data_IF_514140041800
#
_entry.id   IF_514140041800
#
_cell.length_a   1.000
_cell.length_b   1.000
_cell.length_c   1.000
_cell.angle_alpha   90.00
_cell.angle_beta   90.00
_cell.angle_gamma   90.00
#
_symmetry.space_group_name_H-M   'P 1'
#
loop_
_entity.id
_entity.type
_entity.pdbx_description
1 polymer ?
#
# COMPACT_ATOMS: atom_id res chain seq x y z
N UNK A 1 93.77 35.27 6.17
CA UNK A 1 92.59 35.37 7.25
C UNK A 1 92.05 34.05 8.46
N UNK A 2 92.47 33.61 9.30
CA UNK A 2 92.45 32.72 9.76
C UNK A 2 91.60 32.56 11.19
N UNK A 3 91.08 31.40 11.62
CA UNK A 3 90.94 31.23 13.37
C UNK A 3 89.51 31.47 13.65
N UNK A 4 89.04 30.55 14.96
CA UNK A 4 88.35 29.26 14.72
C UNK A 4 86.89 29.47 15.48
N UNK A 5 86.19 28.38 15.61
CA UNK A 5 85.47 27.67 16.68
C UNK A 5 85.06 28.25 18.26
N UNK A 6 84.08 28.57 18.37
CA UNK A 6 83.75 28.35 20.60
C UNK A 6 82.03 27.75 20.51
N UNK A 7 81.97 27.05 21.28
CA UNK A 7 81.04 26.45 22.03
C UNK A 7 80.45 27.42 23.33
N UNK A 8 79.38 27.88 23.24
CA UNK A 8 78.48 27.37 24.98
C UNK A 8 77.30 27.46 24.72
N UNK A 9 76.68 26.88 25.27
CA UNK A 9 76.28 26.26 26.94
C UNK A 9 75.16 27.02 27.23
N UNK A 10 73.94 26.23 28.15
CA UNK A 10 72.77 25.71 28.55
C UNK A 10 72.12 27.47 28.97
N UNK A 11 70.51 27.19 29.31
CA UNK A 11 69.50 27.83 30.74
C UNK A 11 68.47 26.67 30.38
N UNK A 12 68.23 26.24 31.28
CA UNK A 12 66.96 25.47 31.63
C UNK A 12 65.93 26.11 32.73
N UNK A 13 64.59 26.33 31.95
CA UNK A 13 64.12 26.65 32.70
C UNK A 13 62.99 25.59 32.70
N UNK A 14 62.26 24.60 34.21
CA UNK A 14 61.83 24.07 34.86
C UNK A 14 60.10 24.76 35.20
N UNK A 15 59.28 24.68 34.08
CA UNK A 15 57.77 25.52 34.44
C UNK A 15 56.91 23.91 34.92
N UNK A 16 57.08 23.70 36.16
CA UNK A 16 56.34 22.38 36.67
C UNK A 16 54.47 23.22 36.16
N UNK A 17 53.60 22.63 35.64
CA UNK A 17 52.42 22.50 35.35
C UNK A 17 51.54 21.73 35.92
N UNK A 18 50.80 22.02 37.30
CA UNK A 18 50.14 21.45 37.66
C UNK A 18 48.93 21.12 37.10
N UNK A 19 48.32 20.12 36.77
CA UNK A 19 46.88 19.98 36.19
C UNK A 19 45.97 19.94 37.31
N UNK A 20 44.93 21.10 37.24
CA UNK A 20 43.77 21.12 37.49
C UNK A 20 42.47 20.66 36.91
N UNK A 21 42.37 19.31 38.10
CA UNK A 21 41.12 18.21 37.69
C UNK A 21 39.57 19.25 37.94
N UNK A 22 39.32 19.40 36.72
CA UNK A 22 38.15 20.33 36.99
C UNK A 22 36.96 18.87 37.01
N UNK A 23 35.94 18.24 38.02
CA UNK A 23 34.93 17.63 37.90
C UNK A 23 34.06 17.92 37.44
N UNK A 24 33.66 17.35 36.77
CA UNK A 24 32.32 17.69 35.43
C UNK A 24 30.96 17.16 36.69
N UNK A 25 30.21 17.94 36.82
CA UNK A 25 28.81 17.60 37.90
C UNK A 25 27.88 16.82 36.83
N UNK A 26 27.16 15.58 37.07
CA UNK A 26 26.68 14.63 36.87
C UNK A 26 25.24 15.48 35.90
N UNK A 27 25.57 15.36 34.69
CA UNK A 27 24.37 15.68 34.00
C UNK A 27 22.47 15.18 34.34
N UNK A 28 22.05 16.45 34.71
CA UNK A 28 20.50 15.21 35.30
C UNK A 28 19.76 15.06 34.06
N UNK A 29 19.63 14.35 33.53
CA UNK A 29 18.90 13.66 31.89
C UNK A 29 17.37 13.46 32.71
N UNK A 30 16.74 14.94 31.97
CA UNK A 30 15.13 14.85 32.08
C UNK A 30 14.89 13.92 31.38
N UNK A 31 13.77 13.55 32.15
CA UNK A 31 13.16 12.41 31.56
C UNK A 31 11.76 12.70 30.26
N UNK A 32 12.35 12.50 29.12
CA UNK A 32 11.39 12.94 28.42
C UNK A 32 10.08 11.97 28.29
N UNK A 33 8.70 12.96 28.59
CA UNK A 33 7.59 12.25 28.59
C UNK A 33 7.10 11.64 27.37
N UNK A 34 6.56 10.40 27.83
CA UNK A 34 5.63 9.46 26.59
C UNK A 34 5.02 9.79 25.46
N UNK A 35 5.06 10.51 23.98
CA UNK A 35 4.32 11.09 23.64
C UNK A 35 2.53 10.14 24.08
N UNK A 36 1.53 11.46 24.57
CA UNK A 36 0.32 10.72 25.00
C UNK A 36 -0.44 10.84 23.45
N UNK A 37 -0.87 9.55 23.45
CA UNK A 37 -2.26 9.32 22.04
C UNK A 37 -3.10 9.43 22.44
N UNK A 38 -3.76 10.15 22.24
CA UNK A 38 -5.21 10.91 22.59
C UNK A 38 -6.23 10.28 21.93
N UNK A 39 -6.29 9.32 20.77
CA UNK A 39 -7.33 8.71 20.65
C UNK A 39 -6.70 7.09 20.49
N UNK A 40 -5.94 6.50 21.15
CA UNK A 40 -5.69 5.37 21.17
C UNK A 40 -6.80 4.61 22.43
N UNK A 41 -7.28 3.51 21.94
CA UNK A 41 -8.61 3.00 22.32
C UNK A 41 -9.48 3.17 21.42
N UNK A 42 -9.86 4.14 20.73
CA UNK A 42 -11.30 4.51 19.94
C UNK A 42 -11.37 3.78 19.24
N UNK A 43 -12.63 3.65 18.72
CA UNK A 43 -13.14 2.66 17.71
C UNK A 43 -13.92 3.14 16.53
N UNK A 44 -13.74 3.28 15.38
CA UNK A 44 -14.17 3.58 14.09
C UNK A 44 -15.78 2.76 13.87
N UNK A 45 -16.85 3.51 14.02
CA UNK A 45 -18.54 2.62 13.36
C UNK A 45 -18.93 3.59 11.98
N UNK A 46 -19.25 2.82 11.69
CA UNK A 46 -20.35 3.47 10.72
C UNK A 46 -21.71 4.05 10.80
N UNK A 47 -22.06 5.25 10.54
CA UNK A 47 -22.82 6.17 11.18
C UNK A 47 -24.17 5.81 10.17
N UNK A 48 -23.72 5.48 8.88
CA UNK A 48 -24.73 4.99 7.85
C UNK A 48 -24.83 6.19 6.67
N UNK A 49 -25.50 6.17 5.50
CA UNK A 49 -26.02 4.91 5.74
C UNK A 49 -24.95 3.40 4.68
N UNK A 50 -25.93 2.37 5.95
CA UNK A 50 -25.52 1.05 6.05
C UNK A 50 -24.62 0.62 4.19
N UNK A 51 -26.15 1.07 3.76
CA UNK A 51 -25.69 0.72 2.01
C UNK A 51 -26.13 1.80 1.33
N UNK A 52 -25.43 2.10 0.03
CA UNK A 52 -25.47 3.45 -0.89
C UNK A 52 -24.38 3.12 -1.73
N UNK A 53 -24.06 4.47 -2.14
CA UNK A 53 -23.13 5.04 -3.77
C UNK A 53 -23.71 4.07 -4.92
N UNK A 54 -22.53 4.16 -5.70
CA UNK A 54 -22.12 3.44 -6.94
C UNK A 54 -21.55 2.43 -7.05
N UNK A 55 -22.12 1.06 -7.69
CA UNK A 55 -21.65 -0.25 -7.64
C UNK A 55 -20.69 -0.04 -9.05
N UNK A 56 -19.71 -0.64 -8.81
CA UNK A 56 -18.51 -0.36 -10.21
C UNK A 56 -18.03 -1.89 -10.97
N UNK A 57 -18.13 -2.66 -9.86
CA UNK A 57 -18.14 -3.83 -10.48
C UNK A 57 -18.70 -4.67 -9.42
N UNK A 58 -19.27 -6.07 -9.75
CA UNK A 58 -19.73 -7.05 -9.05
C UNK A 58 -19.33 -8.58 -8.94
N UNK A 59 -19.12 -9.69 -8.70
CA UNK A 59 -18.78 -10.84 -9.22
C UNK A 59 -19.63 -12.14 -7.67
N UNK A 60 -20.27 -12.90 -8.19
CA UNK A 60 -20.28 -13.83 -7.13
C UNK A 60 -19.22 -14.87 -7.41
N UNK A 61 -19.30 -15.97 -6.15
CA UNK A 61 -18.42 -17.39 -6.33
C UNK A 61 -19.01 -18.62 -6.69
N UNK A 62 -18.15 -19.56 -7.88
CA UNK A 62 -18.90 -20.43 -8.17
C UNK A 62 -19.15 -21.67 -6.97
N UNK A 63 -20.40 -22.44 -7.27
CA UNK A 63 -20.81 -22.73 -6.13
C UNK A 63 -21.28 -22.30 -4.94
N UNK A 64 -21.16 -20.92 -4.38
CA UNK A 64 -21.39 -20.40 -3.12
C UNK A 64 -22.54 -19.47 -4.25
N UNK A 65 -24.12 -19.67 -3.66
CA UNK A 65 -24.92 -18.48 -4.00
C UNK A 65 -24.78 -17.75 -2.91
N UNK A 66 -24.22 -17.49 -1.85
CA UNK A 66 -24.33 -16.38 -0.79
C UNK A 66 -23.02 -15.80 -0.77
N UNK A 67 -22.23 -15.76 -1.43
CA UNK A 67 -21.17 -15.62 -1.47
C UNK A 67 -20.80 -14.03 -2.90
N UNK A 68 -20.71 -13.03 -2.56
CA UNK A 68 -20.74 -12.10 -3.52
C UNK A 68 -20.17 -11.10 -3.40
N UNK A 69 -18.67 -10.26 -4.29
CA UNK A 69 -18.08 -9.56 -3.89
C UNK A 69 -19.04 -7.53 -5.18
N UNK A 70 -18.55 -6.71 -4.25
CA UNK A 70 -18.76 -5.46 -5.08
C UNK A 70 -17.69 -4.62 -4.74
N UNK A 71 -17.43 -3.74 -5.73
CA UNK A 71 -16.70 -2.72 -5.68
C UNK A 71 -17.47 -1.58 -6.05
N UNK A 72 -17.27 -0.31 -5.39
CA UNK A 72 -17.64 0.90 -5.20
C UNK A 72 -16.83 2.21 -6.82
N UNK A 73 -17.09 2.74 -7.05
CA UNK A 73 -17.06 3.95 -7.78
C UNK A 73 -15.80 4.75 -6.62
N UNK A 74 -15.76 5.53 -5.27
CA UNK A 74 -15.17 5.18 -4.46
C UNK A 74 -15.70 4.39 -3.27
N UNK A 75 -15.13 4.19 -2.09
CA UNK A 75 -15.45 3.91 -0.85
C UNK A 75 -15.36 2.24 -1.00
N UNK A 76 -14.28 1.34 -1.77
CA UNK A 76 -13.26 0.23 -1.70
C UNK A 76 -14.34 -1.19 -2.04
N UNK A 77 -13.58 -1.75 -1.76
CA UNK A 77 -13.80 -3.15 -2.10
C UNK A 77 -14.90 -4.00 -1.01
N UNK A 78 -15.93 -4.54 -1.03
CA UNK A 78 -16.79 -5.33 -0.08
C UNK A 78 -17.34 -6.94 -0.80
N UNK A 79 -17.48 -7.71 0.73
CA UNK A 79 -17.79 -8.62 0.57
C UNK A 79 -19.13 -9.06 1.32
N UNK A 80 -20.09 -9.78 0.98
CA UNK A 80 -20.94 -10.71 1.57
C UNK A 80 -20.86 -12.31 1.74
N UNK A 81 -21.16 -13.01 2.56
CA UNK A 81 -21.48 -14.58 2.51
C UNK A 81 -22.41 -14.75 3.23
N UNK A 82 -23.60 -14.23 2.96
CA UNK A 82 -24.93 -14.34 3.53
C UNK A 82 -25.91 -13.63 3.05
N UNK A 83 -25.64 -13.73 1.59
CA UNK A 83 -26.92 -13.09 0.43
C UNK A 83 -27.07 -11.87 0.26
N UNK A 84 -25.82 -10.83 0.52
CA UNK A 84 -25.75 -9.87 0.96
C UNK A 84 -26.42 -8.99 1.96
N UNK A 85 -26.97 -9.66 3.22
CA UNK A 85 -27.46 -9.01 4.34
C UNK A 85 -26.47 -8.43 4.63
N UNK A 86 -25.10 -8.63 5.25
CA UNK A 86 -24.22 -7.91 5.88
C UNK A 86 -22.82 -7.95 4.68
N UNK A 87 -22.41 -6.78 4.46
CA UNK A 87 -21.16 -6.52 4.16
C UNK A 87 -19.74 -6.37 4.85
N UNK A 88 -18.78 -6.81 4.23
CA UNK A 88 -17.12 -6.60 5.31
C UNK A 88 -16.82 -6.01 4.46
N UNK A 89 -16.03 -4.87 4.65
CA UNK A 89 -14.98 -4.13 3.98
C UNK A 89 -13.92 -4.95 3.77
N UNK A 90 -13.19 -4.83 2.60
CA UNK A 90 -11.59 -5.60 2.36
C UNK A 90 -10.31 -5.11 1.88
N UNK A 91 -11.12 -3.65 1.86
CA UNK A 91 -9.94 -2.33 1.96
C UNK A 91 -9.59 -1.86 3.10
N UNK A 92 -9.93 -1.86 4.42
CA UNK A 92 -9.69 -1.01 5.43
C UNK A 92 -8.73 -0.99 5.70
N UNK A 93 -8.14 -2.53 5.58
CA UNK A 93 -6.80 -3.15 5.98
C UNK A 93 -5.45 -2.93 4.79
N UNK A 94 -6.33 -2.40 3.63
CA UNK A 94 -5.25 -2.32 2.72
C UNK A 94 -4.70 -0.90 2.32
N UNK A 95 -4.76 0.28 2.65
CA UNK A 95 -4.48 1.87 2.61
C UNK A 95 -3.79 2.24 1.36
N UNK A 96 -3.17 0.79 0.99
CA UNK A 96 -2.26 1.25 -0.33
C UNK A 96 -2.90 1.30 -1.61
N UNK A 97 -4.40 0.11 -2.18
CA UNK A 97 -4.79 0.20 -2.97
C UNK A 97 -6.08 1.59 -2.86
N UNK A 98 -5.81 2.05 -4.35
CA UNK A 98 -7.25 3.06 -4.66
C UNK A 98 -8.50 2.37 -3.94
N UNK A 99 -9.62 3.80 -3.20
CA UNK A 99 -10.92 2.90 -3.27
C UNK A 99 -11.43 3.45 -4.29
N UNK A 100 -11.09 2.65 -5.30
CA UNK A 100 -11.99 3.13 -6.22
C UNK A 100 -11.99 1.54 -7.62
N UNK A 101 -12.71 1.13 -7.49
CA UNK A 101 -12.62 -0.34 -7.89
C UNK A 101 -13.57 -0.66 -9.65
N UNK A 102 -12.78 -1.27 -10.64
CA UNK A 102 -13.55 -1.28 -11.65
C UNK A 102 -13.44 -2.61 -12.01
N UNK A 103 -13.01 -3.63 -11.46
CA UNK A 103 -13.13 -4.76 -11.95
C UNK A 103 -12.78 -5.89 -11.05
N UNK A 104 -13.52 -7.36 -11.00
CA UNK A 104 -13.54 -8.06 -9.49
C UNK A 104 -13.66 -9.21 -10.33
N UNK A 105 -12.68 -9.90 -10.20
CA UNK A 105 -12.84 -11.31 -10.83
C UNK A 105 -12.37 -12.46 -9.88
N UNK A 106 -13.08 -13.73 -9.73
CA UNK A 106 -13.24 -14.67 -8.69
C UNK A 106 -12.74 -16.01 -9.91
N UNK A 107 -11.16 -16.66 -9.41
CA UNK A 107 -10.62 -17.59 -10.06
C UNK A 107 -11.73 -18.94 -9.80
N UNK A 108 -12.39 -19.32 -11.31
CA UNK A 108 -13.31 -20.94 -11.35
C UNK A 108 -12.52 -21.51 -10.97
N UNK A 109 -11.34 -22.34 -11.01
CA UNK A 109 -10.61 -23.47 -10.17
C UNK A 109 -10.23 -23.35 -8.83
N UNK A 110 -10.41 -21.89 -8.57
CA UNK A 110 -10.32 -21.55 -6.95
C UNK A 110 -10.56 -20.32 -6.40
N UNK A 111 -12.04 -20.21 -5.56
CA UNK A 111 -12.47 -19.12 -5.16
C UNK A 111 -11.92 -18.18 -4.19
N UNK A 112 -10.73 -18.95 -3.67
CA UNK A 112 -9.73 -18.33 -2.93
C UNK A 112 -8.80 -17.64 -3.67
N UNK A 113 -8.83 -17.49 -4.88
CA UNK A 113 -8.10 -16.62 -6.00
C UNK A 113 -8.60 -15.65 -6.35
N UNK A 114 -8.70 -14.22 -6.20
CA UNK A 114 -9.47 -12.90 -6.38
C UNK A 114 -8.39 -11.89 -6.79
N UNK A 115 -8.65 -11.74 -8.13
CA UNK A 115 -8.44 -10.31 -8.92
C UNK A 115 -9.08 -8.89 -8.96
N UNK A 116 -8.60 -7.86 -8.44
CA UNK A 116 -9.15 -6.65 -8.25
C UNK A 116 -8.38 -5.59 -9.18
N UNK A 117 -8.86 -5.06 -10.23
CA UNK A 117 -8.66 -4.20 -10.77
C UNK A 117 -9.35 -2.73 -10.45
N UNK A 118 -8.04 -1.86 -9.87
CA UNK A 118 -8.74 -0.57 -9.34
C UNK A 118 -9.07 0.73 -10.52
N UNK A 119 -9.87 1.35 -9.96
CA UNK A 119 -10.22 2.83 -10.60
C UNK A 119 -11.72 2.97 -11.25
N UNK A 120 -12.20 4.15 -11.22
CA UNK A 120 -13.53 3.97 -11.55
C UNK A 120 -13.38 3.98 -13.35
N UNK A 121 -14.45 3.15 -13.65
CA UNK A 121 -14.70 2.42 -15.15
C UNK A 121 -15.88 3.23 -15.62
N UNK A 122 -16.95 3.97 -14.57
CA UNK A 122 -18.20 4.61 -15.12
C UNK A 122 -17.93 6.21 -15.50
N UNK A 123 -17.18 6.63 -15.88
CA UNK A 123 -16.15 7.78 -16.41
C UNK A 123 -17.33 8.79 -16.20
N UNK A 124 -17.41 9.38 -15.45
CA UNK A 124 -18.01 11.15 -15.63
C UNK A 124 -16.73 12.57 -15.21
N UNK A 125 -17.83 13.43 -15.41
CA UNK A 125 -16.90 14.28 -14.94
C UNK A 125 -15.69 14.87 -13.84
N UNK A 126 -15.93 13.68 -13.11
CA UNK A 126 -14.60 13.34 -12.07
C UNK A 126 -14.82 12.01 -11.53
N UNK A 127 -13.80 11.57 -11.42
CA UNK A 127 -13.38 10.17 -11.43
C UNK A 127 -12.61 10.11 -10.53
N UNK A 128 -12.59 8.76 -9.56
CA UNK A 128 -11.26 8.48 -9.00
C UNK A 128 -10.61 7.73 -9.42
N UNK A 129 -9.11 7.80 -9.78
CA UNK A 129 -8.31 6.50 -10.57
C UNK A 129 -7.61 5.79 -9.57
N UNK A 130 -7.30 4.85 -10.08
CA UNK A 130 -7.34 3.41 -9.33
C UNK A 130 -5.36 3.34 -9.48
N UNK A 131 -5.02 2.39 -9.11
CA UNK A 131 -3.03 2.17 -9.05
C UNK A 131 -2.94 0.59 -9.30
N UNK A 132 -3.62 0.08 -10.18
CA UNK A 132 -3.55 -1.27 -11.14
C UNK A 132 -4.19 -2.31 -10.43
N UNK A 133 -3.56 -3.44 -10.69
CA UNK A 133 -4.36 -5.07 -10.63
C UNK A 133 -3.43 -5.21 -9.17
N UNK A 134 -4.87 -5.97 -8.37
CA UNK A 134 -3.99 -6.95 -6.94
C UNK A 134 -4.96 -8.05 -7.08
N UNK A 135 -4.23 -8.56 -6.59
CA UNK A 135 -4.04 -10.36 -6.34
C UNK A 135 -4.52 -10.92 -4.86
N UNK A 136 -5.62 -11.32 -4.48
CA UNK A 136 -5.77 -12.53 -3.00
C UNK A 136 -5.79 -14.03 -3.37
N UNK A 137 -5.06 -14.41 -2.39
CA UNK A 137 -4.98 -15.90 -2.51
C UNK A 137 -5.99 -16.42 -1.56
N UNK A 138 -6.52 -15.72 -0.52
CA UNK A 138 -7.09 -16.38 1.04
C UNK A 138 -8.89 -15.47 0.74
N UNK A 139 -8.92 -15.25 -0.37
CA UNK A 139 -10.72 -14.77 -0.28
C UNK A 139 -10.68 -13.88 -0.24
N UNK A 140 -9.73 -13.05 0.05
CA UNK A 140 -9.96 -11.52 -0.07
C UNK A 140 -9.19 -10.78 1.17
N UNK A 141 -8.67 -11.54 2.18
CA UNK A 141 -7.93 -11.24 3.90
C UNK A 141 -7.08 -10.89 3.76
N UNK A 142 -5.72 -11.12 2.34
CA UNK A 142 -4.76 -10.26 2.20
C UNK A 142 -4.52 -10.17 0.61
N UNK A 143 -3.84 -9.25 0.39
CA UNK A 143 -3.48 -8.54 -0.85
C UNK A 143 -2.32 -8.58 -1.31
N UNK A 144 -1.92 -8.67 -2.50
CA UNK A 144 -0.44 -8.14 -3.23
C UNK A 144 -0.77 -7.48 -4.48
N UNK A 145 0.16 -6.84 -4.73
CA UNK A 145 0.36 -5.72 -6.39
C UNK A 145 0.13 -6.84 -7.26
N UNK A 146 -0.44 -6.74 -8.30
CA UNK A 146 0.07 -7.92 -9.14
C UNK A 146 -0.01 -7.23 -10.86
N UNK A 147 0.65 -5.85 -10.52
CA UNK A 147 0.68 -5.17 -11.83
C UNK A 147 0.38 -3.98 -12.41
N UNK A 148 0.46 -3.18 -13.57
CA UNK A 148 -0.43 -1.75 -13.85
C UNK A 148 -0.66 -1.18 -12.93
N UNK A 149 0.34 -0.43 -12.12
CA UNK A 149 0.68 0.25 -11.70
C UNK A 149 0.71 2.39 -11.82
N UNK A 150 0.25 2.47 -12.99
CA UNK A 150 -0.09 3.60 -13.77
C UNK A 150 -1.23 3.36 -14.36
N UNK A 151 -1.84 2.16 -14.38
CA UNK A 151 -3.18 2.52 -15.48
C UNK A 151 -4.56 3.40 -15.12
N UNK A 152 -4.29 3.70 -13.78
CA UNK A 152 -6.03 4.53 -12.80
C UNK A 152 -7.15 3.79 -13.49
N UNK A 153 -7.53 3.51 -14.41
CA UNK A 153 -8.93 2.26 -14.81
C UNK A 153 -8.85 0.64 -15.10
N UNK A 154 -9.09 -0.37 -14.78
CA UNK A 154 -8.95 -1.59 -15.25
C UNK A 154 -10.45 -1.51 -15.07
N UNK A 155 -11.29 -2.17 -16.31
CA UNK A 155 -12.94 -2.41 -16.64
C UNK A 155 -13.13 -3.55 -16.47
N UNK A 156 -12.30 -4.58 -16.84
CA UNK A 156 -12.61 -6.13 -16.62
C UNK A 156 -11.50 -6.97 -16.53
N UNK A 157 -11.41 -7.99 -16.17
CA UNK A 157 -10.44 -9.15 -15.80
C UNK A 157 -11.40 -10.29 -15.74
N UNK A 158 -10.34 -11.37 -16.74
CA UNK A 158 -11.22 -12.75 -16.87
C UNK A 158 -10.10 -13.90 -16.24
N UNK A 159 -10.65 -14.65 -15.60
CA UNK A 159 -9.12 -15.83 -15.31
C UNK A 159 -9.80 -17.02 -15.71
N UNK A 160 -8.85 -17.73 -16.30
CA UNK A 160 -8.91 -19.22 -17.05
C UNK A 160 -9.54 -19.83 -16.22
N UNK A 161 -10.20 -21.00 -16.53
CA UNK A 161 -11.55 -21.20 -15.69
C UNK A 161 -10.55 -22.59 -15.28
N UNK A 162 -9.21 -22.99 -15.72
CA UNK A 162 -8.68 -23.94 -15.42
C UNK A 162 -7.16 -23.60 -14.90
N UNK A 163 -6.91 -22.73 -14.56
CA UNK A 163 -6.05 -22.21 -13.89
C UNK A 163 -5.62 -20.71 -13.43
N UNK A 164 -5.85 -20.67 -12.40
CA UNK A 164 -6.15 -19.30 -11.69
C UNK A 164 -4.71 -18.34 -11.76
N UNK A 165 -4.20 -18.82 -12.14
CA UNK A 165 -2.60 -18.03 -13.05
C UNK A 165 -2.79 -17.06 -14.09
N UNK A 166 -3.62 -17.77 -15.14
CA UNK A 166 -3.93 -17.56 -16.10
C UNK A 166 -4.92 -16.54 -16.37
N UNK A 167 -4.63 -15.44 -16.26
CA UNK A 167 -5.64 -13.98 -16.59
C UNK A 167 -5.36 -13.06 -17.44
N UNK A 168 -6.38 -12.35 -17.82
CA UNK A 168 -6.33 -11.80 -18.99
C UNK A 168 -7.14 -10.09 -18.13
N UNK A 169 -6.30 -9.16 -18.33
CA UNK A 169 -6.75 -7.36 -18.37
C UNK A 169 -7.06 -6.63 -19.34
N UNK A 170 -8.48 -6.12 -19.46
CA UNK A 170 -8.84 -4.72 -20.06
C UNK A 170 -8.82 -3.86 -19.49
N UNK A 171 -7.45 -3.15 -19.40
CA UNK A 171 -7.33 -1.49 -18.76
C UNK A 171 -7.57 -0.22 -19.79
N UNK A 172 -8.14 0.32 -19.15
CA UNK A 172 -8.97 1.64 -20.07
C UNK A 172 -7.30 2.79 -19.51
N UNK A 173 -6.32 2.26 -18.89
CA UNK A 173 -5.34 3.79 -19.07
C UNK A 173 -5.49 4.75 -18.32
N UNK A 174 -5.64 5.85 -18.16
CA UNK A 174 -5.47 7.46 -18.15
C UNK A 174 -6.68 7.54 -18.54
N UNK A 175 -7.85 7.96 -17.72
CA UNK A 175 -9.50 8.63 -18.17
C UNK A 175 -9.30 9.97 -19.06
N UNK A 176 -8.43 10.45 -18.87
CA UNK A 176 -7.97 11.66 -19.72
C UNK A 176 -6.59 11.87 -20.01
N UNK A 177 -6.23 10.93 -20.85
CA UNK A 177 -4.82 11.18 -21.79
C UNK A 177 -4.69 9.55 -22.13
N UNK A 178 -3.32 9.88 -23.25
CA UNK A 178 -2.96 8.22 -23.21
C UNK A 178 -1.77 8.39 -21.87
N UNK A 179 -1.60 6.65 -22.61
CA UNK A 179 -1.32 5.87 -21.38
C UNK A 179 -0.81 4.36 -21.93
N UNK A 180 0.53 4.22 -21.49
CA UNK A 180 1.21 2.85 -21.94
C UNK A 180 0.57 1.63 -21.38
N UNK A 181 -0.14 2.04 -20.45
CA UNK A 181 -0.65 0.27 -19.95
C UNK A 181 -1.95 0.52 -20.19
N UNK A 182 -2.59 1.50 -21.51
CA UNK A 182 -3.87 0.80 -22.19
C UNK A 182 -4.29 0.00 -23.08
N UNK A 183 -4.69 -1.08 -22.96
CA UNK A 183 -5.30 -2.03 -23.80
C UNK A 183 -5.58 -3.18 -22.94
N UNK A 184 -5.17 -4.86 -23.90
CA UNK A 184 -5.24 -5.72 -23.18
C UNK A 184 -4.16 -6.22 -22.77
N UNK A 185 -4.01 -7.24 -21.63
CA UNK A 185 -2.54 -7.59 -20.57
C UNK A 185 -3.19 -8.91 -20.68
N UNK A 186 -2.22 -9.89 -20.41
CA UNK A 186 -2.28 -11.13 -20.00
C UNK A 186 -1.31 -11.91 -19.34
N UNK A 187 -1.38 -12.54 -17.95
CA UNK A 187 -0.55 -13.15 -17.06
C UNK A 187 -1.13 -14.45 -16.96
N UNK A 188 0.45 -15.50 -17.12
CA UNK A 188 0.42 -16.62 -17.05
C UNK A 188 1.40 -17.00 -15.87
N UNK A 189 1.32 -16.01 -14.58
CA UNK A 189 1.93 -16.59 -13.63
C UNK A 189 1.14 -15.62 -12.51
N UNK A 190 0.04 -15.17 -12.48
CA UNK A 190 -1.08 -14.67 -11.93
C UNK A 190 -0.61 -13.09 -11.48
N UNK A 191 -0.05 -11.91 -12.46
CA UNK A 191 0.25 -10.86 -12.52
C UNK A 191 1.87 -10.93 -11.38
N UNK A 192 2.72 -11.67 -11.77
CA UNK A 192 4.05 -11.02 -11.58
C UNK A 192 4.37 -10.83 -12.89
N UNK A 193 4.02 -11.12 -13.90
CA UNK A 193 4.69 -10.68 -15.59
C UNK A 193 3.38 -10.55 -16.24
#
# INVERSE_FOLDING_TARGET
>A
MNHPSRLALALLACSMLVPVHASAAPATTAATAAPVKPLEGLKYRLVGPFRGGRATGVTGVPGDPNTFYFGSASGGLWKTTDGGMTWKPLWDKFPEASPAVGAIAVAPSNPKVVYVGTGEVNIRGNVVTGNGLYKSTDAGKTWSFAGLRDTQAIGRIIVDPKDPNRVFVAALGHPFGPNSERGLFRSTDGGKS
#
